data_IF_712262468321
#
_entry.id   IF_712262468321
#
_cell.length_a   1.000
_cell.length_b   1.000
_cell.length_c   1.000
_cell.angle_alpha   90.00
_cell.angle_beta   90.00
_cell.angle_gamma   90.00
#
_symmetry.space_group_name_H-M   'P 1'
#
loop_
_entity.id
_entity.type
_entity.pdbx_description
1 polymer ?
#
# COMPACT_ATOMS: atom_id res chain seq x y z
N UNK A 1 -16.09 -15.03 -16.04
CA UNK A 1 -15.81 -14.50 -17.17
C UNK A 1 -16.05 -13.13 -17.16
N UNK A 2 -17.60 -12.81 -17.61
CA UNK A 2 -17.50 -11.20 -17.93
C UNK A 2 -17.96 -10.73 -16.24
N UNK A 3 -18.46 -11.08 -15.09
CA UNK A 3 -18.44 -10.80 -13.75
C UNK A 3 -16.66 -9.94 -13.22
N UNK A 4 -15.40 -10.71 -13.83
CA UNK A 4 -14.31 -10.05 -13.33
C UNK A 4 -14.40 -9.18 -14.38
N UNK A 5 -14.29 -9.34 -15.22
CA UNK A 5 -14.20 -7.99 -16.49
C UNK A 5 -14.86 -6.41 -15.47
N UNK A 6 -15.81 -6.83 -15.33
CA UNK A 6 -16.98 -5.32 -14.98
C UNK A 6 -16.72 -5.20 -13.42
N UNK A 7 -16.86 -5.49 -12.72
CA UNK A 7 -15.92 -5.64 -11.57
C UNK A 7 -14.39 -5.11 -11.38
N UNK A 8 -13.73 -5.39 -12.28
CA UNK A 8 -11.84 -4.69 -12.64
C UNK A 8 -12.86 -3.55 -13.32
N UNK A 9 -13.19 -3.32 -14.27
CA UNK A 9 -13.89 -1.84 -15.00
C UNK A 9 -14.28 -0.49 -14.08
N UNK A 10 -15.53 -1.43 -12.80
CA UNK A 10 -16.12 -0.88 -12.07
C UNK A 10 -15.53 -0.01 -11.16
N UNK A 11 -14.44 -0.77 -10.30
CA UNK A 11 -13.26 -0.64 -9.54
C UNK A 11 -12.18 0.40 -9.96
N UNK A 12 -11.35 0.24 -11.32
CA UNK A 12 -11.01 1.15 -12.24
C UNK A 12 -11.83 2.72 -11.91
N UNK A 13 -13.11 2.72 -12.71
CA UNK A 13 -14.02 3.67 -12.77
C UNK A 13 -14.21 4.45 -11.53
N UNK A 14 -14.72 3.92 -10.03
CA UNK A 14 -14.36 4.36 -8.63
C UNK A 14 -13.07 4.93 -8.21
N UNK A 15 -11.92 4.53 -8.72
CA UNK A 15 -10.38 4.92 -8.58
C UNK A 15 -10.26 5.89 -9.01
N UNK A 16 -10.61 6.40 -10.65
CA UNK A 16 -10.55 7.41 -11.40
C UNK A 16 -11.69 8.72 -10.60
N UNK A 17 -12.48 8.38 -9.74
CA UNK A 17 -13.96 9.20 -9.73
C UNK A 17 -12.98 9.42 -8.45
N UNK A 18 -11.93 9.05 -7.47
CA UNK A 18 -12.01 9.53 -6.15
C UNK A 18 -12.61 8.59 -5.48
N UNK A 19 -13.61 8.00 -5.83
CA UNK A 19 -14.44 7.53 -4.79
C UNK A 19 -14.02 6.23 -3.69
N UNK A 20 -13.34 5.43 -4.07
CA UNK A 20 -12.65 4.22 -3.19
C UNK A 20 -11.89 4.66 -2.34
N UNK A 21 -10.74 5.53 -2.55
CA UNK A 21 -9.67 6.39 -2.36
C UNK A 21 -10.07 7.34 -1.19
N UNK A 22 -10.78 8.09 -1.17
CA UNK A 22 -11.95 8.62 -0.20
C UNK A 22 -12.19 7.98 1.03
N UNK A 23 -12.89 6.72 0.86
CA UNK A 23 -12.93 6.19 1.95
C UNK A 23 -11.48 5.62 2.93
N UNK A 24 -10.99 6.13 2.73
CA UNK A 24 -9.43 5.70 3.55
C UNK A 24 -9.16 7.74 4.14
N UNK A 25 -9.69 8.86 3.90
CA UNK A 25 -10.26 9.91 3.97
C UNK A 25 -10.83 9.58 5.76
N UNK A 26 -10.70 9.02 6.27
CA UNK A 26 -11.53 8.76 7.76
C UNK A 26 -10.66 8.77 8.77
N UNK A 27 -9.47 7.72 8.07
CA UNK A 27 -8.31 7.18 8.67
C UNK A 27 -7.25 8.22 9.46
N UNK A 28 -6.93 8.20 10.72
CA UNK A 28 -6.48 9.28 11.17
C UNK A 28 -4.61 9.21 12.04
N UNK A 29 -4.83 7.58 12.10
CA UNK A 29 -3.31 6.92 12.84
C UNK A 29 -2.58 6.93 11.25
N UNK A 30 -1.01 6.73 11.85
CA UNK A 30 0.06 6.10 11.33
C UNK A 30 -0.59 5.36 10.37
N UNK A 31 0.35 5.34 8.68
CA UNK A 31 0.36 4.68 7.59
C UNK A 31 1.56 4.36 7.12
N UNK A 32 1.74 3.22 6.86
CA UNK A 32 3.12 2.86 6.13
C UNK A 32 2.57 1.44 4.90
N UNK A 33 2.96 2.17 3.74
CA UNK A 33 2.41 1.35 2.75
C UNK A 33 4.25 0.81 2.05
N UNK A 34 4.32 -0.54 2.83
CA UNK A 34 5.62 -0.92 2.31
C UNK A 34 5.71 -2.09 1.04
N UNK A 35 6.62 -2.22 0.03
CA UNK A 35 6.25 -2.76 -1.00
C UNK A 35 7.71 -2.93 -1.70
N UNK A 36 7.86 -4.27 -2.49
CA UNK A 36 8.58 -4.53 -3.28
C UNK A 36 8.83 -4.00 -4.32
N UNK A 37 10.00 -3.46 -5.01
CA UNK A 37 10.05 -2.94 -6.04
C UNK A 37 10.02 -3.87 -7.10
N UNK A 38 10.05 -4.89 -7.01
CA UNK A 38 10.04 -6.28 -8.16
C UNK A 38 8.84 -6.78 -8.29
N UNK A 39 7.52 -6.09 -7.23
CA UNK A 39 6.35 -6.40 -7.56
C UNK A 39 5.69 -5.99 -8.76
N UNK A 40 5.09 -6.82 -9.47
CA UNK A 40 4.26 -5.82 -10.78
C UNK A 40 3.20 -4.83 -10.37
N UNK A 41 2.64 -4.93 -8.96
CA UNK A 41 1.97 -3.93 -8.35
C UNK A 41 2.28 -2.10 -8.69
N UNK A 42 2.23 -1.56 -8.91
CA UNK A 42 2.28 -0.36 -9.11
C UNK A 42 2.12 0.85 -8.00
N UNK A 43 3.49 0.43 -6.97
CA UNK A 43 3.32 1.18 -5.90
C UNK A 43 4.05 2.58 -5.41
N UNK A 44 4.13 3.24 -6.35
CA UNK A 44 4.28 4.62 -6.83
C UNK A 44 2.79 5.34 -6.84
N UNK A 45 2.38 4.46 -7.95
CA UNK A 45 0.64 5.24 -8.47
C UNK A 45 -0.37 4.74 -7.20
N UNK A 46 -0.54 3.66 -6.39
CA UNK A 46 -0.60 3.56 -5.24
C UNK A 46 -0.99 4.71 -4.08
N UNK A 47 0.74 5.16 -3.75
CA UNK A 47 1.12 6.50 -3.42
C UNK A 47 0.35 7.49 -3.49
N UNK A 48 0.61 7.66 -4.69
CA UNK A 48 0.36 8.87 -5.28
C UNK A 48 -1.30 9.06 -5.39
N UNK A 49 -2.34 7.90 -5.61
CA UNK A 49 -3.54 7.79 -5.07
C UNK A 49 -4.11 8.22 -3.83
N UNK A 50 -3.32 7.64 -3.05
CA UNK A 50 -3.85 7.46 -1.43
C UNK A 50 -3.25 8.75 -0.63
N UNK A 51 -2.22 9.34 -1.21
CA UNK A 51 -1.57 10.78 -0.55
C UNK A 51 -2.26 11.68 -0.28
N UNK A 52 -3.54 12.12 -1.31
CA UNK A 52 -4.09 13.31 -0.80
C UNK A 52 -5.79 13.01 -0.05
N UNK A 53 -5.67 11.60 0.62
CA UNK A 53 -6.57 10.93 1.63
C UNK A 53 -5.65 10.54 2.60
N UNK A 54 -4.70 10.33 2.60
CA UNK A 54 -3.47 9.81 3.89
C UNK A 54 -2.09 10.62 3.56
N UNK A 55 -2.97 11.38 4.15
CA UNK A 55 -1.06 13.23 4.10
C UNK A 55 0.11 12.72 5.17
N UNK A 56 -0.13 11.03 6.00
CA UNK A 56 0.30 10.98 7.12
C UNK A 56 0.67 9.75 6.65
N UNK A 57 0.72 8.97 4.80
CA UNK A 57 0.99 7.76 4.29
C UNK A 57 3.10 8.05 4.39
N UNK A 58 3.60 6.94 4.80
CA UNK A 58 4.93 6.51 4.35
C UNK A 58 5.29 5.89 3.28
N UNK A 59 5.66 5.99 2.53
CA UNK A 59 5.78 5.05 1.60
C UNK A 59 7.51 3.92 1.28
N UNK A 60 7.61 3.33 1.42
CA UNK A 60 8.73 2.27 1.82
C UNK A 60 8.94 1.46 0.45
N UNK A 61 9.38 1.62 -0.08
CA UNK A 61 10.33 0.58 -0.96
C UNK A 61 11.11 -0.74 -0.72
N UNK A 62 10.92 -1.67 -0.84
CA UNK A 62 12.23 -2.72 -0.63
C UNK A 62 12.56 -2.89 -1.92
N UNK A 63 13.81 -2.54 -2.60
CA UNK A 63 14.34 -2.82 -3.53
C UNK A 63 14.63 -4.10 -4.10
N UNK A 64 14.34 -4.75 -4.72
CA UNK A 64 14.45 -6.25 -5.28
C UNK A 64 13.60 -7.50 -4.47
N UNK A 65 12.97 -6.68 -3.66
CA UNK A 65 12.04 -7.56 -3.21
C UNK A 65 10.69 -7.93 -3.95
N UNK A 66 9.67 -8.64 -3.89
CA UNK A 66 8.86 -8.99 -4.73
C UNK A 66 7.41 -8.43 -4.09
N UNK A 67 6.26 -9.27 -4.61
CA UNK A 67 5.44 -9.45 -3.78
C UNK A 67 5.02 -9.75 -2.48
N UNK A 68 5.70 -10.51 -2.05
CA UNK A 68 5.35 -10.93 -0.61
C UNK A 68 6.85 -11.00 0.08
N UNK A 69 7.56 -9.35 0.04
CA UNK A 69 9.15 -9.21 1.15
C UNK A 69 8.84 -10.19 2.35
N UNK A 70 8.44 -10.57 2.87
CA UNK A 70 8.36 -10.97 4.66
C UNK A 70 8.72 -12.45 4.44
N UNK A 71 8.22 -13.15 3.27
CA UNK A 71 8.56 -14.77 2.94
C UNK A 71 9.94 -14.67 2.27
N UNK A 72 10.54 -13.74 1.69
CA UNK A 72 11.64 -13.62 1.15
C UNK A 72 13.09 -14.00 2.44
N UNK A 73 14.06 -14.79 1.67
CA UNK A 73 15.36 -15.47 2.51
C UNK A 73 15.85 -14.11 2.60
N UNK A 74 15.89 -12.96 1.55
CA UNK A 74 17.07 -11.86 1.51
C UNK A 74 16.64 -10.73 2.27
N UNK A 75 15.31 -10.65 1.74
CA UNK A 75 14.44 -9.73 2.13
C UNK A 75 13.52 -9.04 3.42
N UNK A 76 13.32 -10.54 3.76
CA UNK A 76 12.33 -10.99 4.99
C UNK A 76 12.76 -10.32 6.62
N UNK A 77 13.93 -10.16 6.43
CA UNK A 77 14.02 -9.28 7.78
C UNK A 77 14.21 -7.90 7.61
N UNK A 78 14.11 -7.62 6.82
CA UNK A 78 13.89 -5.77 6.40
C UNK A 78 12.65 -5.83 6.31
N UNK A 79 11.91 -6.41 5.98
CA UNK A 79 10.48 -6.70 6.27
C UNK A 79 10.03 -6.57 7.30
N UNK A 80 10.09 -7.33 8.34
CA UNK A 80 9.68 -7.53 9.43
C UNK A 80 9.77 -6.46 10.19
N UNK A 81 11.27 -6.44 10.12
CA UNK A 81 11.99 -4.89 10.68
C UNK A 81 10.81 -3.44 10.29
N UNK A 82 10.66 -3.15 9.42
CA UNK A 82 9.96 -1.80 8.97
C UNK A 82 8.48 -2.41 9.63
N UNK A 83 7.82 -3.44 9.73
CA UNK A 83 6.67 -3.79 9.97
C UNK A 83 6.44 -3.43 11.89
N UNK A 84 7.68 -3.81 12.04
CA UNK A 84 7.82 -3.52 14.07
C UNK A 84 8.11 -2.35 14.13
N UNK A 85 8.40 -1.59 13.42
CA UNK A 85 8.72 0.20 13.53
C UNK A 85 7.54 0.62 13.19
N UNK A 86 6.66 0.10 12.10
CA UNK A 86 5.28 1.08 11.93
C UNK A 86 4.41 0.55 13.28
N UNK A 87 4.50 -0.43 13.76
CA UNK A 87 3.84 -1.23 15.00
C UNK A 87 3.91 -0.47 16.08
N UNK A 88 5.37 -0.28 16.14
CA UNK A 88 5.81 0.44 17.22
C UNK A 88 5.82 2.07 17.67
N UNK A 89 5.66 2.41 16.17
CA UNK A 89 4.93 4.28 16.11
C UNK A 89 3.70 4.21 16.25
N UNK A 90 2.59 3.01 16.26
CA UNK A 90 1.20 3.19 16.49
C UNK A 90 0.98 2.96 18.18
N UNK A 91 1.67 2.63 18.63
CA UNK A 91 1.60 2.70 20.36
C UNK A 91 1.97 3.88 21.03
N UNK A 92 2.94 5.07 20.11
CA UNK A 92 3.12 5.99 20.51
C UNK A 92 2.04 7.42 20.07
N UNK A 93 1.06 6.99 18.67
CA UNK A 93 0.27 7.76 17.94
C UNK A 93 -1.63 8.13 19.26
#
# INVERSE_FOLDING_TARGET
ARGHAETWADHLRLQAEGREPAAFAAYRGPVTLLQGTADPHPGDAIRDTLLPYLPQLVYEPLTGAGHSPWRSRTHGAHAISRLRHHIEAMAHA
#
